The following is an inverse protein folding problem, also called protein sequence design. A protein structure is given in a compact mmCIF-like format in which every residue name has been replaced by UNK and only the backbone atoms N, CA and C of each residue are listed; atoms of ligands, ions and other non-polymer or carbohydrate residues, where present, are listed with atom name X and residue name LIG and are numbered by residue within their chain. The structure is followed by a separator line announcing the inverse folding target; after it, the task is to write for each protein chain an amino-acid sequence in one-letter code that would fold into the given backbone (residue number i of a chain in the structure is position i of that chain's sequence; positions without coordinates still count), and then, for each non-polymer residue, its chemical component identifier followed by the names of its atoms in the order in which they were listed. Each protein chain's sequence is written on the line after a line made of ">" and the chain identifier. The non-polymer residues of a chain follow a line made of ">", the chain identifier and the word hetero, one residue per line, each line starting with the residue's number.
data_IF_940584826922
#
_entry.id   IF_940584826922
#
_cell.length_a   1.000
_cell.length_b   1.000
_cell.length_c   1.000
_cell.angle_alpha   90.00
_cell.angle_beta   90.00
_cell.angle_gamma   90.00
#
_symmetry.space_group_name_H-M   'P 1'
#
loop_
_entity.id
_entity.type
_entity.pdbx_description
1 polymer ?
#
# COMPACT_ATOMS: atom_id res chain seq x y z
N UNK A 1 -15.21 -19.96 -9.70
CA UNK A 1 -15.50 -21.32 -9.25
C UNK A 1 -14.42 -22.42 -9.75
N UNK A 2 -14.08 -22.55 -11.08
CA UNK A 2 -13.64 -22.85 -12.25
C UNK A 2 -12.07 -23.18 -11.56
N UNK A 3 -11.14 -22.38 -11.04
CA UNK A 3 -9.76 -22.44 -9.67
C UNK A 3 -10.38 -23.66 -8.49
N UNK A 4 -11.74 -23.21 -7.61
CA UNK A 4 -11.25 -23.91 -6.80
C UNK A 4 -12.22 -25.54 -7.48
N UNK A 5 -12.80 -25.78 -8.13
CA UNK A 5 -13.02 -26.91 -8.97
C UNK A 5 -11.91 -27.53 -9.01
N UNK A 6 -10.77 -27.10 -9.77
CA UNK A 6 -9.16 -27.51 -10.00
C UNK A 6 -8.38 -27.97 -8.63
N UNK A 7 -8.92 -27.11 -7.89
CA UNK A 7 -7.97 -27.61 -6.31
C UNK A 7 -8.72 -28.92 -5.72
N UNK A 8 -10.47 -28.71 -6.34
CA UNK A 8 -10.75 -30.24 -5.07
C UNK A 8 -10.78 -31.53 -5.91
N UNK A 9 -10.55 -31.16 -7.47
CA UNK A 9 -9.63 -32.52 -8.09
C UNK A 9 -8.80 -32.64 -7.82
N UNK A 10 -7.62 -32.04 -7.85
CA UNK A 10 -6.15 -32.54 -7.28
C UNK A 10 -6.42 -32.85 -5.70
N UNK A 11 -7.00 -32.33 -4.84
CA UNK A 11 -6.87 -33.34 -3.47
C UNK A 11 -7.80 -34.40 -3.61
N UNK A 12 -8.85 -34.61 -3.97
CA UNK A 12 -9.22 -35.79 -4.18
C UNK A 12 -8.52 -36.87 -5.62
N UNK A 13 -7.65 -36.94 -6.35
CA UNK A 13 -6.67 -37.54 -6.88
C UNK A 13 -5.49 -37.45 -5.66
N UNK A 14 -5.63 -37.16 -4.46
CA UNK A 14 -4.29 -37.21 -3.63
C UNK A 14 -2.72 -36.01 -4.55
N UNK A 15 -3.42 -35.46 -5.21
CA UNK A 15 -2.07 -34.36 -5.50
C UNK A 15 -1.25 -33.97 -4.10
N UNK A 16 -0.33 -33.16 -4.53
CA UNK A 16 0.59 -32.44 -3.17
C UNK A 16 0.23 -31.42 -3.51
N UNK A 17 -0.77 -30.19 -2.30
CA UNK A 17 -1.13 -29.62 -2.95
C UNK A 17 -0.03 -28.29 -1.94
N UNK A 18 0.14 -27.61 -2.34
CA UNK A 18 0.49 -25.78 -1.54
C UNK A 18 -0.56 -25.42 -0.16
N UNK A 19 0.11 -24.79 0.62
CA UNK A 19 -0.23 -24.53 1.76
C UNK A 19 -1.96 -23.74 1.74
N UNK A 20 -1.78 -23.09 1.08
CA UNK A 20 -2.61 -21.90 0.74
C UNK A 20 -3.40 -22.57 -0.15
N UNK A 21 -3.28 -23.91 -0.87
CA UNK A 21 -4.36 -24.30 -1.79
C UNK A 21 -6.03 -24.48 -1.41
N UNK A 22 -6.91 -23.68 -2.37
CA UNK A 22 -8.21 -23.59 -2.13
C UNK A 22 -9.04 -22.40 -1.33
N UNK A 23 -7.74 -21.58 -0.58
CA UNK A 23 -8.03 -20.39 -0.07
C UNK A 23 -8.47 -19.51 -0.87
N UNK A 24 -9.58 -18.71 -0.98
CA UNK A 24 -9.75 -17.39 -1.59
C UNK A 24 -9.60 -16.13 -1.29
N UNK A 25 -9.09 -15.31 -2.56
CA UNK A 25 -7.82 -14.06 -1.89
C UNK A 25 -8.50 -13.30 -2.99
N UNK A 26 -8.90 -11.58 -2.16
CA UNK A 26 -9.29 -10.50 -2.72
C UNK A 26 -7.96 -10.16 -3.55
N UNK A 27 -7.98 -9.23 -4.38
CA UNK A 27 -6.73 -8.70 -5.40
C UNK A 27 -7.02 -7.05 -5.40
N UNK A 28 -6.38 -6.11 -5.36
CA UNK A 28 -6.34 -4.73 -5.00
C UNK A 28 -6.48 -4.74 -6.59
N UNK A 29 -7.24 -3.98 -6.89
CA UNK A 29 -7.30 -3.28 -8.89
C UNK A 29 -6.12 -2.76 -9.22
N UNK A 30 -5.52 -2.46 -8.67
CA UNK A 30 -3.82 -2.36 -9.31
C UNK A 30 -3.30 -3.38 -9.90
N UNK A 31 -3.51 -4.33 -9.85
CA UNK A 31 -2.86 -5.62 -9.86
C UNK A 31 -3.38 -6.40 -11.21
N UNK A 32 -2.72 -5.96 -12.32
CA UNK A 32 -3.09 -7.16 -14.04
C UNK A 32 -3.42 -8.44 -13.72
N UNK A 33 -4.78 -8.61 -14.03
CA UNK A 33 -4.89 -10.03 -14.32
C UNK A 33 -5.85 -10.44 -15.56
N UNK A 34 -5.17 -11.41 -16.10
CA UNK A 34 -5.85 -11.88 -17.38
C UNK A 34 -7.15 -12.39 -17.43
N UNK A 35 -8.06 -11.48 -18.31
CA UNK A 35 -9.41 -11.51 -18.00
C UNK A 35 -10.02 -11.00 -17.51
N UNK A 36 -9.76 -10.00 -16.12
CA UNK A 36 -10.84 -9.60 -15.66
C UNK A 36 -9.95 -7.97 -15.69
N UNK A 37 -10.99 -7.09 -15.99
CA UNK A 37 -10.50 -5.96 -15.82
C UNK A 37 -9.99 -5.41 -14.84
N UNK A 38 -9.06 -4.70 -15.05
CA UNK A 38 -7.93 -3.73 -14.07
C UNK A 38 -7.98 -2.27 -14.16
N UNK A 39 -8.50 -1.67 -13.47
CA UNK A 39 -8.84 -0.53 -13.61
C UNK A 39 -7.84 1.24 -12.65
N UNK A 40 -7.51 0.21 -11.58
CA UNK A 40 -6.64 1.32 -11.05
C UNK A 40 -7.77 2.71 -9.83
N UNK A 41 -8.80 1.91 -10.18
CA UNK A 41 -9.83 2.87 -9.49
C UNK A 41 -10.45 4.64 -10.14
N UNK A 42 -9.74 3.97 -12.16
CA UNK A 42 -9.82 5.11 -12.57
C UNK A 42 -10.91 4.70 -13.42
N UNK A 43 -11.11 5.91 -14.62
CA UNK A 43 -11.86 5.53 -15.68
C UNK A 43 -11.07 5.84 -17.17
N UNK A 44 -9.77 6.10 -16.73
CA UNK A 44 -8.55 6.32 -17.89
C UNK A 44 -8.37 4.42 -18.27
N UNK A 45 -8.89 3.32 -17.24
CA UNK A 45 -8.77 2.37 -17.38
C UNK A 45 -9.91 1.48 -17.82
N UNK A 46 -11.19 2.29 -17.68
CA UNK A 46 -12.36 1.32 -17.68
C UNK A 46 -12.70 0.65 -18.46
N UNK A 47 -12.79 -0.42 -18.77
CA UNK A 47 -13.36 -1.71 -19.28
C UNK A 47 -11.47 -2.64 -20.08
N UNK A 48 -10.45 -1.74 -19.68
CA UNK A 48 -9.29 -2.38 -20.07
C UNK A 48 -9.10 -3.71 -19.14
N UNK A 49 -8.73 -4.88 -20.25
CA UNK A 49 -8.61 -6.54 -19.87
C UNK A 49 -7.68 -6.37 -19.96
N UNK A 50 -6.25 -6.43 -19.02
CA UNK A 50 -4.85 -6.85 -19.12
C UNK A 50 -4.69 -8.09 -19.87
N UNK A 51 -3.65 -8.36 -20.88
CA UNK A 51 -3.09 -9.29 -21.52
C UNK A 51 -2.21 -10.34 -20.88
N UNK A 52 -1.83 -10.24 -19.59
CA UNK A 52 -0.97 -10.67 -18.71
C UNK A 52 -1.03 -10.69 -16.99
N UNK A 53 -0.76 -11.39 -16.77
CA UNK A 53 -1.07 -11.38 -15.13
C UNK A 53 0.21 -11.10 -14.27
N UNK A 54 0.00 -9.77 -13.43
CA UNK A 54 1.35 -9.29 -12.17
C UNK A 54 1.84 -11.00 -11.64
N UNK A 55 3.34 -10.74 -11.48
CA UNK A 55 4.07 -11.69 -10.85
C UNK A 55 2.88 -12.48 -9.65
N UNK A 56 2.86 -11.81 -8.76
CA UNK A 56 2.05 -12.14 -7.59
C UNK A 56 0.92 -12.59 -7.93
N UNK A 57 -0.13 -12.28 -9.16
CA UNK A 57 -1.74 -12.45 -9.39
C UNK A 57 -0.71 -14.35 -9.63
N UNK A 58 0.18 -14.46 -10.92
CA UNK A 58 0.62 -15.76 -11.44
C UNK A 58 0.91 -16.94 -10.19
N UNK A 59 1.94 -15.89 -9.08
CA UNK A 59 2.14 -17.03 -7.85
C UNK A 59 0.71 -17.32 -7.05
N UNK A 60 0.02 -17.09 -7.24
CA UNK A 60 -1.43 -17.23 -6.45
C UNK A 60 -1.87 -18.00 -6.91
N UNK A 61 -2.21 -17.68 -8.31
CA UNK A 61 -3.10 -19.05 -9.15
C UNK A 61 -1.70 -20.09 -8.99
N UNK A 62 -0.66 -20.25 -9.27
CA UNK A 62 0.40 -20.99 -9.14
C UNK A 62 0.31 -21.94 -7.92
N UNK A 63 -0.51 -21.77 -6.88
CA UNK A 63 -0.62 -22.24 -5.59
C UNK A 63 -2.07 -22.32 -5.33
N UNK A 64 -2.45 -22.51 -6.15
CA UNK A 64 -4.22 -22.85 -6.30
C UNK A 64 -5.07 -22.10 -5.52
N UNK A 65 -4.38 -20.31 -4.94
CA UNK A 65 -5.38 -19.86 -4.72
C UNK A 65 -6.64 -19.57 -5.31
N UNK A 66 -7.96 -19.39 -5.27
CA UNK A 66 -9.08 -18.94 -5.83
C UNK A 66 -9.16 -17.46 -5.82
N UNK A 67 -8.93 -16.87 -7.17
CA UNK A 67 -9.54 -15.31 -7.11
C UNK A 67 -10.94 -14.83 -6.74
N UNK A 68 -11.53 -14.38 -5.56
CA UNK A 68 -12.96 -13.82 -5.25
C UNK A 68 -13.01 -13.04 -6.41
N UNK A 69 -12.36 -11.80 -6.74
CA UNK A 69 -12.18 -10.17 -7.61
C UNK A 69 -11.05 -9.17 -7.30
N UNK A 70 -11.52 -8.15 -7.68
CA UNK A 70 -10.63 -6.73 -7.59
C UNK A 70 -11.32 -5.83 -6.60
N UNK A 71 -10.26 -5.86 -5.60
CA UNK A 71 -11.31 -4.90 -4.88
C UNK A 71 -10.55 -3.23 -5.05
N UNK A 72 -11.49 -2.49 -4.91
CA UNK A 72 -11.92 -0.95 -5.10
C UNK A 72 -10.44 -0.25 -4.22
N UNK A 73 -10.12 0.82 -4.25
CA UNK A 73 -9.15 1.78 -4.51
C UNK A 73 -9.03 3.07 -4.67
N UNK A 74 -8.04 4.14 -3.61
CA UNK A 74 -8.16 5.19 -4.43
C UNK A 74 -7.63 5.34 -5.82
N UNK A 75 -8.11 6.20 -6.52
CA UNK A 75 -7.45 6.31 -8.02
C UNK A 75 -6.37 6.23 -8.27
N UNK A 76 -5.49 5.35 -9.01
CA UNK A 76 -3.86 5.27 -9.39
C UNK A 76 -3.41 5.49 -7.97
N UNK A 77 -3.47 4.76 -6.78
CA UNK A 77 -3.04 4.82 -5.72
C UNK A 77 -2.97 6.07 -4.74
N UNK A 78 -3.44 7.05 -5.24
CA UNK A 78 -3.55 8.51 -5.04
C UNK A 78 -4.29 8.75 -3.70
N UNK A 79 -4.15 8.52 -2.41
CA UNK A 79 -5.07 8.83 -1.95
C UNK A 79 -4.71 7.85 0.00
N UNK A 80 -5.71 8.59 1.07
CA UNK A 80 -5.43 7.36 1.93
C UNK A 80 -6.59 6.99 2.59
N UNK A 81 -7.67 6.61 2.13
CA UNK A 81 -9.06 7.24 2.38
C UNK A 81 -9.94 6.07 1.90
N UNK A 82 -9.97 5.99 0.05
CA UNK A 82 -10.54 5.00 -0.56
C UNK A 82 -11.71 5.89 -0.89
N UNK A 83 -12.03 6.80 -0.97
CA UNK A 83 -12.42 8.29 -0.92
C UNK A 83 -12.47 8.23 -3.29
N UNK A 84 -11.34 8.25 -3.15
CA UNK A 84 -10.93 8.94 -4.39
C UNK A 84 -10.93 7.90 -6.12
N UNK A 85 -12.54 6.95 -5.49
CA UNK A 85 -12.28 6.05 -6.79
C UNK A 85 -13.45 6.70 -7.99
N UNK A 86 -12.95 6.47 -9.13
CA UNK A 86 -14.18 6.69 -10.26
C UNK A 86 -15.45 5.66 -9.79
N UNK A 87 -15.17 4.50 -9.24
CA UNK A 87 -16.05 3.61 -8.60
C UNK A 87 -16.91 3.67 -7.50
N UNK A 88 -16.84 4.95 -6.65
CA UNK A 88 -17.32 5.49 -5.75
C UNK A 88 -16.60 4.79 -4.51
N UNK A 89 -17.12 5.33 -3.39
CA UNK A 89 -16.08 5.28 -1.70
C UNK A 89 -16.31 4.27 -1.38
N UNK A 90 -15.54 3.02 -0.39
CA UNK A 90 -15.50 1.64 -0.22
C UNK A 90 -15.90 2.30 1.49
N UNK A 91 -16.30 1.48 1.87
CA UNK A 91 -16.98 1.82 3.50
C UNK A 91 -16.21 0.98 4.15
N UNK A 92 -15.75 1.15 5.68
CA UNK A 92 -15.49 0.94 6.95
C UNK A 92 -16.27 -0.53 7.28
N UNK A 93 -15.86 -1.87 7.09
CA UNK A 93 -17.20 -2.53 7.68
C UNK A 93 -17.35 -2.33 9.42
N UNK A 94 -16.79 -1.96 10.29
CA UNK A 94 -17.29 -1.40 11.76
C UNK A 94 -18.24 -0.42 11.40
N UNK A 95 -18.39 0.50 11.14
CA UNK A 95 -19.17 1.50 10.88
C UNK A 95 -18.84 1.95 9.40
N UNK A 96 -20.03 1.93 8.53
CA UNK A 96 -20.16 2.33 7.07
C UNK A 96 -20.45 3.85 6.98
N UNK A 97 -20.35 4.35 7.98
CA UNK A 97 -19.73 6.23 7.73
C UNK A 97 -18.64 6.92 7.71
N UNK A 98 -17.69 5.76 7.85
CA UNK A 98 -16.27 6.50 7.97
C UNK A 98 -15.04 5.65 6.70
N UNK A 99 -14.46 6.00 6.73
CA UNK A 99 -13.65 5.51 5.87
C UNK A 99 -13.12 4.29 6.26
N UNK A 100 -12.23 3.51 5.31
CA UNK A 100 -11.87 2.23 5.72
C UNK A 100 -10.20 2.32 5.59
N UNK A 101 -9.64 3.65 5.48
CA UNK A 101 -8.55 3.99 4.98
C UNK A 101 -8.42 3.73 3.17
N UNK A 102 -6.70 3.93 3.35
CA UNK A 102 -6.42 4.01 1.60
C UNK A 102 -4.87 3.50 1.46
N UNK A 103 -4.46 4.04 0.13
CA UNK A 103 -5.23 3.66 -1.09
C UNK A 103 -5.91 1.88 -1.13
N UNK A 104 -5.50 1.29 -0.22
CA UNK A 104 -5.68 -0.33 -0.05
C UNK A 104 -7.01 -0.60 0.48
N UNK A 105 -8.64 0.55 0.90
CA UNK A 105 -9.02 -0.03 1.69
C UNK A 105 -10.17 -0.76 1.14
N UNK A 106 -10.62 -1.15 0.42
CA UNK A 106 -11.22 -2.08 -0.41
C UNK A 106 -10.98 -3.88 0.00
N UNK A 107 -9.70 -4.06 0.07
CA UNK A 107 -8.44 -5.21 0.52
C UNK A 107 -8.77 -4.82 2.00
N UNK A 108 -8.61 -3.95 2.58
CA UNK A 108 -8.38 -4.16 3.76
C UNK A 108 -10.32 -4.14 4.32
N UNK A 109 -10.62 -3.55 4.33
CA UNK A 109 -12.57 -3.96 4.19
C UNK A 109 -12.78 -5.25 3.96
N UNK A 110 -12.69 -6.01 2.83
CA UNK A 110 -13.28 -7.23 2.61
C UNK A 110 -12.31 -8.60 3.44
N UNK A 111 -11.39 -8.10 4.08
CA UNK A 111 -10.34 -8.94 5.06
C UNK A 111 -11.32 -8.87 6.43
N UNK A 112 -11.91 -7.34 7.04
CA UNK A 112 -12.38 -6.87 8.28
C UNK A 112 -14.27 -7.44 7.76
N UNK A 113 -14.59 -7.42 7.00
CA UNK A 113 -16.09 -7.47 7.00
C UNK A 113 -16.25 -9.50 6.99
N UNK A 114 -15.01 -10.19 6.75
CA UNK A 114 -14.96 -11.77 6.62
C UNK A 114 -15.46 -12.41 4.99
N UNK A 115 -15.41 -11.21 3.78
CA UNK A 115 -15.97 -11.68 2.22
C UNK A 115 -14.85 -12.17 1.59
N UNK A 116 -13.36 -12.16 2.20
CA UNK A 116 -12.12 -12.69 2.31
C UNK A 116 -11.30 -13.00 3.32
N UNK A 117 -11.23 -14.29 3.35
CA UNK A 117 -9.64 -14.54 4.19
C UNK A 117 -8.71 -13.66 4.01
N UNK A 118 -8.03 -13.27 2.89
CA UNK A 118 -6.69 -12.98 2.40
C UNK A 118 -6.99 -11.65 1.67
N UNK A 119 -6.35 -10.68 1.54
CA UNK A 119 -6.02 -10.41 0.29
C UNK A 119 -4.13 -9.80 0.19
N UNK A 120 -4.26 -9.25 -1.15
CA UNK A 120 -3.01 -8.51 -1.68
C UNK A 120 -3.58 -6.73 -1.67
N UNK A 121 -2.37 -6.19 -1.40
CA UNK A 121 -2.64 -4.61 -2.01
C UNK A 121 -1.26 -4.18 -2.58
N UNK A 122 -1.08 -2.86 -2.34
CA UNK A 122 -0.10 -2.15 -2.74
C UNK A 122 0.16 -0.87 -1.92
N UNK A 123 1.33 -0.63 -1.32
CA UNK A 123 1.73 0.71 -0.50
C UNK A 123 3.26 1.17 -0.67
N UNK A 124 2.40 2.80 -0.84
CA UNK A 124 3.68 3.18 -1.37
C UNK A 124 3.88 4.71 -0.55
N UNK A 125 2.94 4.89 0.61
CA UNK A 125 3.47 5.53 1.47
C UNK A 125 3.12 5.23 3.13
N UNK A 126 1.89 3.88 2.45
CA UNK A 126 1.12 3.40 3.83
C UNK A 126 -0.19 2.79 3.29
N UNK A 127 -0.33 2.51 1.75
CA UNK A 127 -1.59 2.24 1.72
C UNK A 127 -2.14 0.85 1.95
N UNK A 128 -1.10 -0.05 1.97
CA UNK A 128 -1.18 -1.57 3.30
C UNK A 128 -1.77 -0.92 5.05
N UNK A 129 -0.70 -0.86 5.00
CA UNK A 129 -0.80 -0.62 6.12
C UNK A 129 -1.47 0.70 7.37
N UNK A 130 -2.09 1.78 6.97
CA UNK A 130 -2.74 2.68 7.08
C UNK A 130 -4.41 1.85 7.13
N UNK A 131 -5.07 1.61 5.88
CA UNK A 131 -5.98 0.69 5.89
C UNK A 131 -6.46 -0.45 7.01
N UNK A 132 -4.91 -0.78 7.25
CA UNK A 132 -5.01 -2.11 7.83
C UNK A 132 -5.21 -1.69 9.31
N UNK A 133 -4.30 -0.59 9.70
CA UNK A 133 -4.67 0.26 11.44
C UNK A 133 -5.97 0.71 11.43
N UNK A 134 -6.65 1.31 10.34
CA UNK A 134 -8.53 1.61 10.68
C UNK A 134 -9.49 0.56 10.56
N UNK A 135 -9.20 -0.38 10.13
CA UNK A 135 -10.25 -1.40 9.85
C UNK A 135 -9.47 -3.00 10.84
N UNK A 136 -8.35 -2.65 11.70
CA UNK A 136 -8.22 -3.97 12.76
C UNK A 136 -8.23 -5.42 11.99
N UNK A 137 -7.17 -4.90 10.70
CA UNK A 137 -6.58 -5.81 9.91
C UNK A 137 -5.17 -5.93 9.74
N UNK A 138 -4.38 -6.67 9.71
CA UNK A 138 -2.83 -7.25 9.87
C UNK A 138 -2.43 -6.98 8.34
N UNK A 139 -1.50 -5.68 7.86
CA UNK A 139 -1.10 -5.18 6.76
C UNK A 139 0.59 -4.85 6.39
N UNK A 140 1.35 -5.94 5.87
CA UNK A 140 2.50 -6.00 5.72
C UNK A 140 2.87 -5.42 4.43
N UNK A 141 4.11 -4.42 4.60
CA UNK A 141 4.89 -3.60 3.62
C UNK A 141 6.24 -4.57 3.45
N UNK A 142 6.52 -5.38 2.68
CA UNK A 142 7.57 -5.93 2.25
C UNK A 142 8.81 -5.08 1.96
N UNK A 143 10.51 -5.14 2.16
CA UNK A 143 11.48 -4.84 2.36
C UNK A 143 10.97 -4.65 0.27
N UNK A 144 11.61 -2.95 0.05
CA UNK A 144 11.66 -2.32 -1.79
C UNK A 144 11.71 -4.06 -2.19
N UNK A 145 12.00 -4.06 -2.86
CA UNK A 145 12.20 -5.26 -4.00
C UNK A 145 11.81 -6.94 -3.56
N UNK A 146 11.27 -7.29 -2.28
CA UNK A 146 11.14 -8.20 -1.54
C UNK A 146 10.02 -9.09 -2.20
N UNK A 147 8.81 -8.16 -2.86
CA UNK A 147 7.88 -8.74 -3.91
C UNK A 147 7.71 -8.43 -4.99
N UNK A 148 7.98 -8.80 -6.12
CA UNK A 148 7.74 -8.39 -7.79
C UNK A 148 7.02 -7.37 -8.09
N UNK A 149 7.10 -6.09 -8.68
CA UNK A 149 5.70 -5.46 -8.65
C UNK A 149 5.63 -5.35 -10.57
N UNK A 150 6.24 -6.36 -11.34
CA UNK A 150 5.64 -6.72 -12.31
C UNK A 150 3.93 -7.04 -12.49
N UNK A 151 3.99 -6.17 -13.64
CA UNK A 151 2.12 -6.45 -13.55
C UNK A 151 1.38 -5.33 -12.20
N UNK A 152 2.00 -4.50 -11.58
CA UNK A 152 1.43 -3.53 -11.02
C UNK A 152 1.95 -2.09 -11.56
N UNK A 153 0.25 -1.84 -11.64
CA UNK A 153 -0.03 -0.55 -12.21
C UNK A 153 1.04 0.60 -11.33
N UNK A 154 2.46 1.46 -11.50
CA UNK A 154 3.16 2.47 -11.13
C UNK A 154 2.30 3.12 -10.89
N UNK A 155 2.51 4.14 -9.39
CA UNK A 155 2.29 5.30 -9.23
C UNK A 155 3.90 6.00 -8.98
N UNK A 156 4.41 5.67 -7.82
CA UNK A 156 5.81 5.85 -7.61
C UNK A 156 6.82 4.55 -7.53
N UNK A 157 7.91 4.57 -8.85
CA UNK A 157 8.76 3.25 -8.86
C UNK A 157 9.56 3.23 -7.66
N UNK A 158 10.34 4.17 -7.25
CA UNK A 158 11.30 4.01 -6.42
C UNK A 158 10.25 3.57 -4.92
N UNK A 159 9.47 4.26 -4.59
CA UNK A 159 8.21 3.58 -3.43
C UNK A 159 7.58 2.16 -3.47
N UNK A 160 6.77 1.99 -4.63
CA UNK A 160 5.55 1.34 -4.64
C UNK A 160 6.04 0.02 -3.90
N UNK A 161 5.39 -0.94 -3.37
CA UNK A 161 5.67 -2.15 -2.90
C UNK A 161 4.23 -2.96 -2.59
N UNK A 162 4.40 -4.62 -2.99
CA UNK A 162 3.04 -5.51 -3.19
C UNK A 162 3.22 -6.19 -1.93
N UNK A 163 2.45 -6.14 -0.93
CA UNK A 163 1.94 -6.93 0.51
C UNK A 163 0.95 -7.54 0.78
N UNK A 164 0.69 -8.42 1.49
CA UNK A 164 -0.27 -9.13 2.73
C UNK A 164 -1.40 -8.19 3.12
N UNK A 165 -2.44 -8.53 3.18
CA UNK A 165 -3.68 -7.80 4.30
C UNK A 165 -4.43 -9.72 4.59
N UNK A 166 -4.46 -9.71 5.71
CA UNK A 166 -5.02 -10.80 6.79
C UNK A 166 -5.63 -10.21 8.11
N UNK A 167 -5.91 -11.43 8.96
CA UNK A 167 -6.69 -11.02 10.25
C UNK A 167 -5.79 -11.49 11.27
N UNK A 168 -4.54 -11.95 10.92
CA UNK A 168 -3.60 -13.05 11.94
C UNK A 168 -2.06 -12.21 10.71
N UNK A 169 -1.08 -12.62 11.96
CA UNK A 169 0.15 -12.31 11.55
C UNK A 169 0.83 -13.82 10.58
N UNK A 170 0.41 -14.49 11.09
CA UNK A 170 0.46 -15.89 10.81
C UNK A 170 0.21 -16.57 9.09
N UNK A 171 -1.38 -15.68 9.03
CA UNK A 171 -1.70 -15.54 7.89
C UNK A 171 -0.93 -14.58 6.74
N UNK A 172 -0.58 -13.17 6.98
CA UNK A 172 -0.31 -12.60 6.36
C UNK A 172 1.54 -13.55 5.98
N UNK A 173 2.40 -14.18 7.19
CA UNK A 173 3.42 -14.76 6.70
C UNK A 173 3.41 -15.89 5.77
N UNK A 174 2.66 -16.45 5.73
CA UNK A 174 1.59 -17.74 4.88
C UNK A 174 1.84 -16.92 3.52
N UNK A 175 1.07 -16.19 3.25
CA UNK A 175 0.76 -14.97 2.04
C UNK A 175 1.97 -14.58 1.68
N UNK A 176 2.53 -14.28 2.13
CA UNK A 176 3.98 -13.54 1.86
C UNK A 176 4.98 -14.11 1.34
N UNK A 177 4.89 -15.65 2.12
CA UNK A 177 6.06 -16.90 1.68
C UNK A 177 5.47 -17.31 0.15
N UNK A 178 4.39 -17.25 -0.63
CA UNK A 178 3.78 -17.65 -1.69
C UNK A 178 3.95 -16.49 -2.51
N UNK A 179 4.04 -15.25 -2.05
CA UNK A 179 4.21 -14.16 -3.24
C UNK A 179 5.28 -13.46 -3.39
N UNK A 180 6.39 -14.12 -2.64
CA UNK A 180 7.72 -13.50 -2.30
C UNK A 180 8.63 -13.74 -3.07
N UNK A 181 9.99 -13.30 -3.42
CA UNK A 181 10.97 -14.25 -4.17
C UNK A 181 11.22 -13.23 -5.20
N UNK A 182 12.36 -13.72 -6.04
CA UNK A 182 13.35 -13.11 -7.12
C UNK A 182 12.45 -13.14 -8.29
N UNK A 183 12.54 -12.18 -9.44
CA UNK A 183 11.38 -11.95 -10.61
C UNK A 183 12.35 -11.20 -11.61
N UNK A 184 12.62 -11.87 -12.25
CA UNK A 184 14.09 -11.50 -13.59
C UNK A 184 13.31 -10.56 -14.45
N UNK A 185 11.98 -9.98 -14.18
CA UNK A 185 10.93 -9.15 -14.58
C UNK A 185 10.88 -7.76 -14.51
N UNK A 186 10.90 -8.09 -12.64
CA UNK A 186 11.25 -6.85 -12.13
C UNK A 186 12.63 -6.51 -12.30
N UNK A 187 12.83 -5.41 -12.57
CA UNK A 187 14.56 -5.08 -12.52
C UNK A 187 15.03 -4.35 -11.02
N UNK A 188 14.14 -4.17 -10.23
CA UNK A 188 14.26 -3.63 -8.79
C UNK A 188 14.11 -4.95 -7.72
N UNK A 189 13.57 -6.57 -8.14
CA UNK A 189 13.46 -7.21 -7.33
C UNK A 189 14.49 -7.90 -6.64
N UNK A 190 14.84 -8.26 -5.30
CA UNK A 190 16.31 -8.54 -4.79
C UNK A 190 16.53 -10.29 -5.07
N UNK A 191 17.58 -10.72 -5.36
CA UNK A 191 18.34 -11.70 -5.86
C UNK A 191 18.12 -12.93 -4.90
N UNK A 192 18.26 -11.89 -3.34
CA UNK A 192 18.16 -13.02 -2.59
C UNK A 192 17.10 -12.47 -1.22
N UNK A 193 15.95 -12.31 -1.15
CA UNK A 193 14.74 -12.09 -0.30
C UNK A 193 14.72 -12.66 0.60
N UNK A 194 14.44 -12.12 1.63
CA UNK A 194 14.30 -12.63 3.37
C UNK A 194 13.58 -14.11 2.86
N UNK A 195 13.55 -14.65 3.92
CA UNK A 195 12.68 -15.91 3.80
C UNK A 195 11.96 -16.57 5.64
N UNK A 196 11.14 -17.54 5.78
CA UNK A 196 11.32 -17.85 7.08
C UNK A 196 10.08 -17.27 7.80
N UNK A 197 9.05 -16.52 7.18
CA UNK A 197 8.82 -15.61 7.98
C UNK A 197 7.33 -16.43 8.46
N UNK A 198 6.84 -17.78 8.49
CA UNK A 198 6.41 -18.60 8.96
C UNK A 198 6.16 -18.91 10.40
N UNK A 199 8.00 -19.56 10.14
CA UNK A 199 8.67 -19.80 11.82
C UNK A 199 8.98 -18.67 12.38
N UNK A 200 9.05 -17.75 12.26
CA UNK A 200 9.37 -16.27 13.00
C UNK A 200 7.67 -16.00 13.15
N UNK A 201 6.85 -16.22 11.99
CA UNK A 201 5.54 -15.13 13.21
C UNK A 201 4.85 -16.56 14.44
N UNK A 202 5.55 -17.63 14.29
CA UNK A 202 5.39 -18.60 15.51
C UNK A 202 5.56 -18.61 16.75
N UNK A 203 6.77 -17.60 16.80
CA UNK A 203 7.45 -17.55 17.85
C UNK A 203 6.97 -16.46 18.84
N UNK A 204 6.28 -16.69 19.80
CA UNK A 204 5.48 -15.95 20.95
C UNK A 204 6.76 -15.45 22.19
N UNK A 205 8.06 -15.98 22.37
CA UNK A 205 9.02 -15.21 23.45
C UNK A 205 9.92 -14.09 22.84
N UNK A 206 9.64 -13.18 23.47
CA UNK A 206 10.42 -11.58 22.86
C UNK A 206 11.23 -11.63 23.70
N UNK A 207 11.90 -12.51 24.80
CA UNK A 207 13.26 -12.52 25.86
C UNK A 207 14.61 -11.98 24.94
N UNK A 208 15.04 -10.77 24.56
CA UNK A 208 16.59 -10.38 24.08
C UNK A 208 16.05 -9.73 23.10
N UNK A 209 14.89 -9.25 22.83
CA UNK A 209 14.65 -8.52 21.60
C UNK A 209 14.46 -7.13 21.81
N UNK A 210 15.21 -5.99 21.38
CA UNK A 210 15.28 -4.60 21.64
C UNK A 210 14.10 -4.32 20.90
N UNK A 211 13.12 -3.20 21.84
CA UNK A 211 12.03 -2.79 20.56
C UNK A 211 12.54 -1.28 20.68
N UNK A 212 12.74 -0.36 20.03
CA UNK A 212 12.59 1.00 19.72
C UNK A 212 11.76 1.96 19.81
N UNK A 213 11.00 2.87 20.55
CA UNK A 213 9.84 3.42 20.30
C UNK A 213 10.64 4.95 19.53
N UNK A 214 10.11 5.38 18.95
CA UNK A 214 10.60 6.47 17.87
C UNK A 214 9.57 7.76 18.04
N UNK A 215 10.61 8.09 18.99
CA UNK A 215 10.18 9.54 19.94
C UNK A 215 9.36 10.30 18.77
N UNK A 216 9.74 10.73 17.72
CA UNK A 216 8.87 11.78 16.83
C UNK A 216 7.29 11.48 15.95
N UNK A 217 7.81 9.56 16.39
CA UNK A 217 6.65 9.30 15.74
C UNK A 217 5.39 8.75 16.74
N UNK A 218 5.36 9.42 17.99
CA UNK A 218 4.70 9.29 19.58
C UNK A 218 3.98 10.63 20.08
N UNK A 219 4.62 11.69 19.81
CA UNK A 219 4.55 12.79 20.29
C UNK A 219 2.91 13.78 20.17
N UNK A 220 3.02 15.13 20.02
CA UNK A 220 1.99 15.81 19.56
C UNK A 220 1.19 15.45 17.90
N UNK A 221 0.33 15.61 17.72
CA UNK A 221 -0.43 15.56 16.54
C UNK A 221 -1.25 13.97 16.42
N UNK A 222 -0.88 13.30 17.66
CA UNK A 222 -1.89 11.67 17.44
C UNK A 222 -2.81 12.03 18.66
N UNK A 223 -3.91 11.28 18.11
CA UNK A 223 -5.40 10.89 18.94
C UNK A 223 -5.58 10.95 20.22
N UNK A 224 -5.80 11.06 21.47
CA UNK A 224 -5.39 10.44 22.47
C UNK A 224 -6.00 8.94 22.90
N UNK A 225 -6.96 8.31 21.56
CA UNK A 225 -7.33 6.81 21.91
C UNK A 225 -6.09 6.25 21.40
N UNK A 226 -5.25 6.75 20.06
CA UNK A 226 -4.58 6.20 19.41
C UNK A 226 -3.29 5.81 20.54
N UNK A 227 -3.09 6.98 21.46
CA UNK A 227 -1.90 7.23 22.28
C UNK A 227 -2.20 5.80 22.97
N UNK A 228 -3.10 5.79 23.69
CA UNK A 228 -3.17 5.02 24.85
C UNK A 228 -3.27 3.28 24.54
N UNK A 229 -3.81 3.48 23.38
CA UNK A 229 -3.59 1.91 22.75
C UNK A 229 -2.63 1.55 22.32
N UNK A 230 -1.49 2.55 21.82
CA UNK A 230 0.02 2.11 22.11
C UNK A 230 0.72 2.08 22.91
N UNK A 231 0.68 2.91 23.98
CA UNK A 231 1.20 2.37 25.12
C UNK A 231 0.70 0.80 26.23
N UNK A 232 -0.59 0.68 25.70
CA UNK A 232 -0.87 -0.43 25.95
C UNK A 232 -0.22 -1.88 25.58
N UNK A 233 -0.12 -1.59 24.33
CA UNK A 233 0.60 -2.25 22.98
C UNK A 233 1.98 -2.49 23.39
N UNK A 234 3.12 -0.99 23.73
CA UNK A 234 4.02 -1.09 24.61
C UNK A 234 4.47 -2.51 25.83
N UNK A 235 3.00 -1.97 26.71
CA UNK A 235 3.20 -2.58 27.85
C UNK A 235 3.10 -4.29 27.47
N UNK A 236 2.24 -4.29 26.78
CA UNK A 236 2.01 -5.90 26.72
C UNK A 236 3.41 -6.73 25.50
N UNK A 237 4.35 -5.94 24.75
CA UNK A 237 5.57 -6.64 24.31
C UNK A 237 6.36 -6.33 25.49
N UNK A 238 6.39 -5.45 26.67
CA UNK A 238 7.53 -5.39 27.41
C UNK A 238 6.64 -6.64 28.89
N UNK A 239 5.80 -7.02 28.52
CA UNK A 239 5.64 -7.90 29.69
C UNK A 239 5.42 -9.97 28.61
N UNK A 240 5.77 -9.70 27.69
CA UNK A 240 6.35 -10.79 26.89
C UNK A 240 8.06 -10.72 26.85
N UNK A 241 8.35 -10.33 27.71
CA UNK A 241 10.10 -10.27 27.30
C UNK A 241 10.87 -9.07 27.03
N UNK A 242 10.28 -8.21 26.19
CA UNK A 242 11.00 -7.10 25.48
C UNK A 242 11.61 -6.12 26.07
N UNK A 243 12.60 -5.59 25.64
CA UNK A 243 13.42 -4.50 26.32
C UNK A 243 12.98 -3.14 25.24
N UNK A 244 12.55 -2.14 26.01
CA UNK A 244 11.74 -0.93 25.33
C UNK A 244 12.73 0.16 25.40
N UNK A 245 13.18 0.56 24.46
CA UNK A 245 14.25 1.39 23.96
C UNK A 245 13.60 3.01 23.84
N UNK A 246 13.74 4.02 24.18
CA UNK A 246 12.99 5.23 23.51
C UNK A 246 14.47 5.75 22.91
N UNK A 247 13.93 5.95 20.88
CA UNK A 247 15.32 5.78 20.00
C UNK A 247 14.57 7.31 19.24
N UNK A 248 15.49 8.49 18.92
CA UNK A 248 15.26 9.46 17.88
C UNK A 248 15.36 8.95 16.28
N UNK A 249 14.81 9.76 15.64
CA UNK A 249 14.90 9.71 14.13
C UNK A 249 14.87 10.78 13.67
N UNK A 250 15.51 11.61 14.11
CA UNK A 250 15.22 13.28 13.95
C UNK A 250 15.04 13.78 12.18
N UNK A 251 15.14 13.13 11.11
CA UNK A 251 14.68 13.13 9.59
C UNK A 251 13.35 13.06 9.73
N UNK A 252 13.14 11.78 9.97
CA UNK A 252 11.54 11.67 9.85
C UNK A 252 10.54 12.67 9.83
N UNK A 253 11.00 14.23 10.81
CA UNK A 253 10.20 15.30 10.44
C UNK A 253 9.96 16.23 9.10
N UNK A 254 11.01 15.65 8.21
CA UNK A 254 11.00 16.34 6.93
C UNK A 254 10.63 14.97 6.14
N UNK A 255 9.85 13.62 6.54
CA UNK A 255 9.16 12.54 5.82
C UNK A 255 8.47 13.21 5.08
N UNK A 256 7.49 13.40 5.59
CA UNK A 256 5.90 13.87 4.82
C UNK A 256 5.92 14.84 3.22
N UNK A 257 7.30 15.84 3.53
CA UNK A 257 7.22 17.25 2.83
C UNK A 257 8.17 16.11 1.77
N UNK A 258 9.60 15.34 1.93
CA UNK A 258 10.34 14.40 0.83
C UNK A 258 9.30 13.18 -0.15
N UNK A 259 8.11 12.64 0.62
CA UNK A 259 7.26 12.00 -0.03
C UNK A 259 6.59 12.98 -0.69
N UNK A 260 6.09 14.08 -0.84
CA UNK A 260 5.05 14.65 -1.36
C UNK A 260 5.80 15.45 -2.59
N UNK A 261 7.46 15.34 -2.62
CA UNK A 261 7.84 15.78 -3.79
C UNK A 261 7.93 14.55 -4.33
N UNK A 262 8.92 13.79 -3.92
CA UNK A 262 9.05 12.83 -4.77
C UNK A 262 8.16 11.71 -5.74
N UNK A 263 6.69 11.22 -5.00
CA UNK A 263 5.85 10.87 -5.32
C UNK A 263 5.04 11.52 -6.37
N UNK A 264 4.67 13.06 -6.42
CA UNK A 264 3.95 13.18 -7.45
C UNK A 264 5.17 13.48 -9.10
N UNK A 265 6.95 14.00 -8.39
CA UNK A 265 7.50 13.26 -9.61
C UNK A 265 7.23 12.37 -10.29
N UNK A 266 7.50 11.04 -9.98
CA UNK A 266 7.09 9.65 -10.20
C UNK A 266 6.19 9.51 -10.70
N UNK A 267 5.39 9.61 -10.22
CA UNK A 267 4.22 9.75 -10.74
C UNK A 267 3.89 10.43 -12.06
N UNK A 268 3.91 11.51 -12.35
CA UNK A 268 4.10 12.46 -13.70
C UNK A 268 4.21 11.70 -14.11
N UNK A 269 5.41 11.18 -14.56
CA UNK A 269 6.37 10.17 -15.27
C UNK A 269 5.65 8.80 -15.35
N UNK A 270 5.24 8.18 -14.63
CA UNK A 270 4.34 6.84 -14.41
C UNK A 270 3.32 6.82 -15.18
N UNK A 271 2.49 8.08 -14.96
CA UNK A 271 1.21 8.23 -15.56
C UNK A 271 1.43 8.81 -17.18
N UNK A 272 1.93 9.24 -17.85
CA UNK A 272 2.37 9.66 -18.77
C UNK A 272 2.15 8.78 -19.45
N UNK A 273 2.01 7.53 -19.94
CA UNK A 273 2.16 6.67 -20.57
C UNK A 273 0.17 6.07 -21.19
N UNK A 274 -0.53 7.03 -20.40
CA UNK A 274 -1.95 6.91 -20.53
C UNK A 274 -1.93 8.91 -21.30
N UNK A 275 -1.87 8.35 -22.62
CA UNK A 275 -1.90 9.29 -24.22
C UNK A 275 -3.07 9.10 -24.95
N UNK A 276 -4.10 8.10 -24.71
CA UNK A 276 -4.73 8.16 -25.57
C UNK A 276 -4.28 7.27 -26.58
N UNK A 277 -3.71 6.63 -26.57
CA UNK A 277 -3.40 6.21 -27.96
C UNK A 277 -2.88 4.90 -28.22
N UNK A 278 -2.73 4.22 -26.70
CA UNK A 278 -2.28 2.73 -26.98
C UNK A 278 -3.68 1.38 -26.37
N UNK A 279 -3.83 2.35 -25.35
CA UNK A 279 -5.46 1.30 -24.22
C UNK A 279 -5.97 2.39 -23.82
N UNK A 280 -6.81 1.77 -22.43
CA UNK A 280 -7.64 2.63 -21.80
C UNK A 280 -8.58 4.11 -22.95
N UNK A 281 -9.03 4.20 -21.87
CA UNK A 281 -10.17 5.68 -22.37
C UNK A 281 -9.11 6.48 -23.66
N UNK A 282 -9.98 7.09 -24.49
CA UNK A 282 -9.94 7.94 -25.47
C UNK A 282 -11.36 9.27 -25.57
N UNK A 283 -10.91 10.50 -24.93
CA UNK A 283 -11.44 11.45 -25.76
C UNK A 283 -11.38 12.45 -27.30
N UNK A 284 -12.18 12.10 -27.84
CA UNK A 284 -11.82 13.46 -28.88
C UNK A 284 -12.38 14.83 -28.48
N UNK A 285 -11.53 15.96 -28.25
CA UNK A 285 -12.30 17.27 -28.16
C UNK A 285 -13.25 17.64 -29.20
N UNK A 286 -14.64 18.31 -28.47
CA UNK A 286 -15.70 18.46 -29.22
C UNK A 286 -14.97 19.74 -30.34
N UNK A 287 -16.09 19.74 -31.54
CA UNK A 287 -15.49 21.05 -32.47
C UNK A 287 -14.09 21.46 -32.73
N UNK A 288 -13.56 20.48 -32.89
CA UNK A 288 -12.35 20.41 -33.72
C UNK A 288 -11.80 19.47 -35.36
N UNK A 289 -11.98 20.09 -35.99
CA UNK A 289 -12.18 19.13 -37.35
C UNK A 289 -11.22 17.72 -36.89
N UNK A 290 -10.07 17.84 -37.30
CA UNK A 290 -8.99 16.18 -37.36
C UNK A 290 -8.04 17.23 -35.86
N UNK A 291 -8.56 16.73 -34.81
CA UNK A 291 -7.67 17.10 -33.53
C UNK A 291 -5.88 16.48 -33.89
N UNK A 292 -5.16 17.04 -33.23
CA UNK A 292 -3.55 16.32 -32.90
C UNK A 292 -3.95 15.68 -31.39
N UNK A 293 -2.74 14.64 -31.28
CA UNK A 293 -2.64 13.68 -30.42
C UNK A 293 -2.55 14.64 -29.19
N UNK A 294 -1.98 15.77 -29.17
CA UNK A 294 -1.68 16.39 -28.09
C UNK A 294 -3.17 16.88 -27.66
N UNK A 295 -4.52 17.35 -28.15
CA UNK A 295 -5.63 17.76 -27.87
C UNK A 295 -6.35 16.19 -27.86
N UNK A 296 -6.37 15.52 -28.16
CA UNK A 296 -6.49 14.22 -28.05
C UNK A 296 -6.23 13.79 -26.20
N UNK A 297 -5.07 13.73 -26.31
CA UNK A 297 -4.55 13.16 -24.89
C UNK A 297 -4.78 14.49 -23.66
N UNK A 298 -4.74 15.61 -24.36
CA UNK A 298 -5.31 16.42 -22.81
C UNK A 298 -7.02 16.33 -22.82
N UNK A 299 -7.93 16.55 -23.64
CA UNK A 299 -9.39 16.04 -23.56
C UNK A 299 -9.31 14.43 -22.38
N UNK A 300 -8.72 13.42 -23.18
CA UNK A 300 -8.81 12.07 -22.43
C UNK A 300 -8.34 12.40 -20.56
N UNK A 301 -7.35 12.64 -20.72
CA UNK A 301 -6.74 12.87 -19.33
C UNK A 301 -7.76 14.19 -18.29
N UNK A 302 -8.39 14.83 -18.88
CA UNK A 302 -9.29 15.74 -17.96
C UNK A 302 -10.69 15.00 -17.92
N UNK A 303 -11.02 14.31 -18.89
CA UNK A 303 -12.45 13.77 -18.63
C UNK A 303 -12.03 12.20 -17.84
N UNK A 304 -10.95 11.71 -17.67
CA UNK A 304 -10.31 9.96 -17.25
C UNK A 304 -10.09 10.59 -15.66
N UNK A 305 -9.13 11.46 -15.42
CA UNK A 305 -8.45 11.47 -14.61
C UNK A 305 -9.36 12.12 -13.15
N UNK A 306 -9.27 11.86 -12.27
CA UNK A 306 -10.25 12.74 -10.65
C UNK A 306 -9.13 13.54 -10.26
N UNK A 307 -9.90 14.49 -9.45
CA UNK A 307 -9.36 16.03 -9.23
C UNK A 307 -7.78 15.52 -8.26
N UNK A 308 -7.73 14.39 -7.24
CA UNK A 308 -6.30 14.33 -6.65
C UNK A 308 -5.39 14.10 -7.49
N UNK A 309 -5.81 13.11 -8.89
CA UNK A 309 -4.53 12.56 -9.73
C UNK A 309 -4.35 13.67 -10.35
N UNK A 310 -4.95 15.02 -10.84
CA UNK A 310 -4.51 15.74 -11.84
C UNK A 310 -3.85 16.70 -10.70
N UNK A 311 -3.98 17.20 -9.40
CA UNK A 311 -3.55 17.88 -8.31
C UNK A 311 -2.10 17.26 -8.11
N UNK A 312 -1.86 16.28 -8.11
CA UNK A 312 -0.38 15.68 -7.45
C UNK A 312 0.29 15.18 -9.05
N UNK A 313 0.03 15.32 -10.65
CA UNK A 313 0.66 15.43 -11.43
C UNK A 313 1.06 16.69 -11.99
N UNK A 314 -0.03 17.79 -11.70
CA UNK A 314 0.24 19.28 -11.90
C UNK A 314 1.89 19.39 -10.81
N UNK A 315 1.53 18.87 -9.63
CA UNK A 315 2.63 19.16 -9.16
C UNK A 315 4.14 18.35 -9.12
N UNK A 316 3.92 17.11 -9.21
CA UNK A 316 5.23 16.67 -9.77
C UNK A 316 5.64 17.05 -11.41
N UNK A 317 5.08 17.49 -11.89
CA UNK A 317 5.60 18.03 -13.10
C UNK A 317 6.54 19.68 -13.05
N UNK A 318 5.30 20.66 -12.21
CA UNK A 318 6.31 21.50 -11.61
C UNK A 318 7.19 20.88 -10.96
N UNK A 319 7.64 20.38 -9.98
CA UNK A 319 8.86 20.03 -9.17
C UNK A 319 10.12 19.45 -10.40
N UNK A 320 9.95 18.69 -11.25
CA UNK A 320 10.59 18.24 -12.42
C UNK A 320 10.94 19.38 -13.47
N UNK A 321 10.27 20.62 -13.41
CA UNK A 321 10.66 21.06 -14.40
C UNK A 321 11.86 22.32 -14.42
N UNK A 322 12.70 22.66 -15.45
CA UNK A 322 14.08 23.17 -15.57
C UNK A 322 13.77 24.65 -14.19
N UNK A 323 14.82 24.40 -13.25
CA UNK A 323 15.04 25.63 -12.37
C UNK A 323 14.51 24.90 -10.97
N UNK A 324 13.76 23.68 -11.42
CA UNK A 324 13.05 23.31 -10.13
C UNK A 324 13.37 21.92 -9.26
N UNK A 325 14.09 21.22 -10.66
CA UNK A 325 14.44 19.83 -9.82
C UNK A 325 15.14 19.48 -8.92
N UNK A 326 16.44 20.41 -9.06
CA UNK A 326 17.87 20.61 -7.72
C UNK A 326 17.03 20.74 -6.15
N UNK A 327 15.87 22.02 -6.39
CA UNK A 327 15.65 22.51 -5.38
C UNK A 327 14.62 21.57 -4.84
N UNK A 328 13.71 20.94 -5.45
CA UNK A 328 12.57 20.14 -4.90
C UNK A 328 13.21 18.66 -5.10
N UNK A 329 13.41 18.36 -6.23
CA UNK A 329 13.56 16.40 -6.08
C UNK A 329 14.31 16.07 -5.42
N UNK A 330 15.51 16.45 -5.67
CA UNK A 330 17.70 17.00 -5.45
C UNK A 330 17.26 16.34 -3.84
N UNK A 331 16.64 17.86 -3.41
CA UNK A 331 16.69 18.02 -2.10
C UNK A 331 16.23 17.04 -1.34
N UNK A 332 14.32 16.38 -1.63
CA UNK A 332 13.88 15.30 -1.58
C UNK A 332 14.59 14.15 -1.05
N UNK A 333 15.13 13.95 -2.16
CA UNK A 333 16.07 12.61 -2.36
C UNK A 333 17.47 12.45 -1.67
N UNK A 334 18.06 14.38 -1.30
CA UNK A 334 19.18 14.03 0.09
C UNK A 334 18.16 14.00 1.36
N UNK A 335 17.06 14.14 1.65
CA UNK A 335 16.64 14.02 2.85
C UNK A 335 15.94 12.34 2.67
N UNK A 336 15.53 11.74 1.87
CA UNK A 336 15.54 10.13 2.04
C UNK A 336 16.54 9.76 2.17
N UNK A 337 17.89 10.23 1.92
CA UNK A 337 19.16 9.67 1.75
C UNK A 337 19.42 9.80 3.62
N UNK A 338 18.89 10.96 4.60
CA UNK A 338 19.04 11.32 6.11
C UNK A 338 18.00 10.43 6.51
N UNK A 339 16.85 9.98 5.89
CA UNK A 339 15.70 9.32 6.78
C UNK A 339 16.42 7.79 6.79
N UNK A 340 17.03 7.32 5.89
CA UNK A 340 17.87 5.83 5.59
C UNK A 340 19.33 5.88 6.51
N UNK A 341 19.61 6.76 6.60
CA UNK A 341 20.51 6.93 7.79
C UNK A 341 20.22 6.51 9.09
N UNK A 342 18.91 7.16 9.60
CA UNK A 342 18.68 7.51 10.60
C UNK A 342 18.23 5.84 11.26
N UNK A 343 17.20 5.22 10.41
CA UNK A 343 17.64 3.54 10.42
C UNK A 343 18.47 2.66 10.44
N UNK A 344 19.46 3.30 9.55
CA UNK A 344 20.82 2.51 10.02
C UNK A 344 21.50 2.62 11.32
N UNK A 345 21.39 4.38 12.06
CA UNK A 345 21.93 4.55 13.33
C UNK A 345 21.10 3.91 14.29
N UNK A 346 19.94 3.67 14.19
CA UNK A 346 19.20 3.05 15.19
C UNK A 346 18.69 1.62 15.53
N UNK A 347 18.73 1.05 14.60
CA UNK A 347 18.99 -0.84 14.22
C UNK A 347 20.59 -1.43 14.69
N UNK A 348 21.58 -0.48 15.04
CA UNK A 348 22.77 -0.68 15.54
C UNK A 348 22.23 -1.15 17.35
N UNK A 349 21.47 -0.36 17.75
CA UNK A 349 20.85 -0.20 19.37
C UNK A 349 19.67 -1.66 19.33
N UNK A 350 19.06 -1.71 18.33
CA UNK A 350 17.75 -2.24 17.84
C UNK A 350 17.24 -3.54 17.44
N UNK A 351 16.12 -4.19 17.53
CA UNK A 351 15.94 -5.43 16.34
C UNK A 351 14.96 -4.64 15.90
N UNK A 352 13.92 -3.93 16.26
CA UNK A 352 12.81 -3.41 15.43
C UNK A 352 12.47 -2.45 16.22
N UNK A 353 11.53 -1.66 15.12
CA UNK A 353 11.10 -0.06 15.96
C UNK A 353 9.44 0.01 15.92
N UNK A 354 8.41 0.65 17.14
CA UNK A 354 7.32 0.64 16.75
C UNK A 354 7.02 2.10 17.24
N UNK A 355 5.77 2.29 16.02
CA UNK A 355 5.10 3.64 16.01
C UNK A 355 3.62 3.12 16.22
N UNK A 356 2.68 4.21 16.67
CA UNK A 356 1.50 3.97 15.93
C UNK A 356 1.37 3.95 14.27
N UNK A 357 0.52 3.60 13.80
CA UNK A 357 0.49 3.34 12.30
C UNK A 357 -0.07 4.50 11.71
N UNK A 358 -1.02 5.42 12.36
CA UNK A 358 -2.25 6.07 11.69
C UNK A 358 -2.52 7.09 12.90
N UNK A 359 -1.98 8.88 12.70
CA UNK A 359 -2.52 9.43 14.24
C UNK A 359 -3.98 9.73 14.50
N UNK A 360 -4.81 9.08 13.54
CA UNK A 360 -6.16 9.14 14.09
C UNK A 360 -6.73 8.06 13.61
N UNK A 361 -7.77 7.38 14.50
CA UNK A 361 -8.98 6.44 13.86
C UNK A 361 -9.41 6.97 13.08
N UNK A 362 -9.99 5.72 12.12
CA UNK A 362 -10.93 5.81 10.94
C UNK A 362 -12.01 7.63 10.83
N UNK A 363 -12.48 8.37 9.82
CA UNK A 363 -13.04 9.79 9.79
C UNK A 363 -14.09 9.19 9.06
N UNK A 364 -15.19 10.13 9.34
CA UNK A 364 -15.87 10.31 8.46
C UNK A 364 -16.00 10.57 7.25
N UNK A 365 -17.00 9.49 6.24
CA UNK A 365 -16.93 10.18 4.74
C UNK A 365 -16.96 11.60 4.37
N UNK A 366 -16.28 12.12 3.60
CA UNK A 366 -16.36 13.40 3.30
C UNK A 366 -15.61 14.53 3.78
N UNK A 367 -15.36 14.15 5.18
CA UNK A 367 -14.61 15.21 6.06
C UNK A 367 -12.94 15.82 5.66
N UNK A 368 -12.53 14.96 5.28
CA UNK A 368 -10.83 15.27 4.30
C UNK A 368 -11.49 15.49 2.99
N UNK A 369 -12.07 15.54 1.89
CA UNK A 369 -12.51 16.01 0.67
C UNK A 369 -11.34 17.25 0.36
N UNK A 370 -12.00 17.86 1.10
CA UNK A 370 -11.69 19.64 0.95
C UNK A 370 -10.42 20.43 1.03
N UNK A 371 -9.65 19.69 2.13
CA UNK A 371 -8.35 19.51 3.22
C UNK A 371 -7.25 18.14 2.84
N UNK A 372 -6.56 18.49 1.53
CA UNK A 372 -5.67 17.16 1.18
C UNK A 372 -4.81 17.10 2.13
N UNK A 373 -4.07 18.40 2.89
CA UNK A 373 -3.42 18.71 3.73
C UNK A 373 -3.69 17.33 4.98
N UNK A 374 -4.72 17.51 5.45
CA UNK A 374 -5.62 16.95 6.85
C UNK A 374 -5.32 15.48 6.04
N UNK A 375 -5.47 15.31 5.36
CA UNK A 375 -5.59 13.79 4.31
C UNK A 375 -4.32 13.20 4.15
N UNK A 376 -3.29 14.32 3.72
CA UNK A 376 -1.61 13.63 3.68
C UNK A 376 -0.67 13.37 4.74
N UNK A 377 -0.90 13.97 6.16
CA UNK A 377 -0.94 13.91 7.10
C UNK A 377 -1.39 12.44 8.01
N UNK A 378 -2.20 11.89 7.51
CA UNK A 378 -2.14 10.41 8.11
C UNK A 378 -1.22 9.36 7.51
N UNK A 379 -0.46 9.64 6.73
CA UNK A 379 0.47 9.22 6.41
C UNK A 379 2.18 9.23 7.01
N UNK A 380 1.97 9.94 7.97
CA UNK A 380 3.03 10.84 9.04
C UNK A 380 3.83 9.60 9.76
N UNK A 381 3.35 8.41 9.80
CA UNK A 381 4.28 7.17 10.37
C UNK A 381 4.70 6.23 9.81
N UNK A 382 3.78 6.21 8.66
CA UNK A 382 3.84 4.89 7.94
C UNK A 382 4.87 5.41 6.43
N UNK A 383 5.30 6.92 6.12
CA UNK A 383 6.11 7.45 5.07
C UNK A 383 7.23 7.00 5.33
N UNK A 384 8.20 7.26 6.76
CA UNK A 384 9.52 7.31 6.47
C UNK A 384 10.45 5.40 6.28
N UNK A 385 9.42 4.39 6.58
CA UNK A 385 9.79 3.03 6.29
C UNK A 385 9.85 2.89 4.67
N UNK A 386 8.75 3.66 3.61
CA UNK A 386 8.58 3.40 2.51
C UNK A 386 9.81 4.15 1.91
N UNK A 387 10.21 5.43 2.08
CA UNK A 387 11.19 6.62 1.85
C UNK A 387 12.39 5.34 2.18
N UNK A 388 12.69 5.03 3.06
CA UNK A 388 13.85 4.17 3.07
C UNK A 388 14.16 2.39 2.87
N UNK A 389 12.65 2.42 2.42
CA UNK A 389 13.06 0.77 1.59
C UNK A 389 12.82 -0.39 2.38
N UNK A 390 12.80 -0.46 3.86
CA UNK A 390 12.65 -1.22 4.83
C UNK A 390 11.09 -1.98 4.23
N UNK A 391 11.28 -3.10 5.65
CA UNK A 391 9.71 -3.76 5.82
C UNK A 391 9.16 -3.25 6.72
N UNK A 392 7.73 -3.38 7.11
CA UNK A 392 6.74 -2.46 8.01
C UNK A 392 5.58 -3.62 7.84
N UNK A 393 5.23 -3.58 9.33
CA UNK A 393 4.09 -4.46 9.45
C UNK A 393 2.92 -3.42 10.38
N UNK A 394 2.09 -3.40 10.39
CA UNK A 394 0.82 -3.12 10.84
C UNK A 394 -0.23 -4.38 11.17
N UNK A 395 -0.31 -4.04 12.47
CA UNK A 395 -0.95 -4.99 13.54
C UNK A 395 -2.35 -4.30 14.46
N UNK A 396 -3.46 -5.05 14.79
CA UNK A 396 -4.34 -4.53 15.84
C UNK A 396 -3.55 -4.52 17.30
N UNK A 397 -4.43 -3.27 17.54
CA UNK A 397 -3.74 -2.72 18.66
C UNK A 397 -5.04 -2.91 19.90
N UNK A 398 -6.01 -2.90 19.42
CA UNK A 398 -7.58 -2.72 20.33
C UNK A 398 -8.43 -1.68 19.62
N UNK A 399 -9.32 -1.40 20.25
CA UNK A 399 -10.39 -0.48 19.48
C UNK A 399 -9.86 0.47 20.59
N UNK A 400 -9.68 2.05 19.65
CA UNK A 400 -9.80 2.82 20.29
C UNK A 400 -11.37 3.37 20.36
N UNK A 401 -12.10 3.46 21.52
CA UNK A 401 -13.60 3.38 22.01
C UNK A 401 -14.43 2.60 21.16
N UNK A 402 -14.51 2.86 19.83
CA UNK A 402 -15.48 1.93 19.07
C UNK A 402 -15.27 1.53 17.85
N UNK A 403 -13.50 2.10 17.37
CA UNK A 403 -13.03 1.75 15.82
C UNK A 403 -12.26 1.18 16.75
N UNK A 404 -11.37 0.71 15.70
CA UNK A 404 -9.81 -0.28 15.68
C UNK A 404 -9.30 1.24 15.28
#
# INVERSE_FOLDING_TARGET
>A
LADADAVDAARAAGEPLAPLAGVPIAVKDALTTIGIPTTSGSRILEGWVPPYDATVVAKLKAAGMPILGKTNMDEFAMGSSTEHSAYGPTRNPWNTNVIPGGSGGGSAAAVAAFEAPLAIGSDTGGSIRQPAAVTGTVGVKPTYGGVSRYGLIALASSLDQIGPVSRTVLDAALLHEVIGGHDPKDSTSLENPATGFVAAAKRADLTGVRVGIVKELSGEGFDAGVKQRFEEAVALMTAAGADIVEVSCPSFVHALAAYYLVLPSEASSNLAKFDAMRFGLRVSPEGTGEPSAEQVMAATRDAGFGDEVKRRLILGTYALSSGYYDAYYGSAQKVRTLIAQDFDRVFADVDVLMSPTSPTPAWELGAKLDDPMAMYLQDIATIPANLAGIPAISVPADLSDVLP
#
